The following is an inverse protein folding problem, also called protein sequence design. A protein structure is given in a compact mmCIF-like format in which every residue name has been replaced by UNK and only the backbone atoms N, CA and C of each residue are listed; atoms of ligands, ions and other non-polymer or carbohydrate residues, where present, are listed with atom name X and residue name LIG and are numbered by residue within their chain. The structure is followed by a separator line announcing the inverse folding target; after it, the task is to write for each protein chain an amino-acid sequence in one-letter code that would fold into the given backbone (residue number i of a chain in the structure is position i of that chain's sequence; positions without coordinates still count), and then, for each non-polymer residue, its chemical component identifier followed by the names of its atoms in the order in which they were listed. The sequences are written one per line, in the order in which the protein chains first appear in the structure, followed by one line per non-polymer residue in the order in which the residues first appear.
data_IF_140847413622
#
_entry.id   IF_140847413622
#
_cell.length_a   1.000
_cell.length_b   1.000
_cell.length_c   1.000
_cell.angle_alpha   90.00
_cell.angle_beta   90.00
_cell.angle_gamma   90.00
#
_symmetry.space_group_name_H-M   'P 1'
#
loop_
_entity.id
_entity.type
_entity.pdbx_description
1 polymer ?
#
# COMPACT_ATOMS: atom_id res chain seq x y z
N UNK A 1 15.42 -33.80 -39.50
CA UNK A 1 16.47 -33.11 -38.50
C UNK A 1 14.80 -32.24 -37.47
N UNK A 2 14.47 -31.60 -38.25
CA UNK A 2 12.95 -30.61 -38.06
C UNK A 2 11.38 -31.98 -37.72
N UNK A 3 11.34 -32.82 -38.41
CA UNK A 3 10.63 -33.94 -38.02
C UNK A 3 10.50 -34.39 -36.56
N UNK A 4 11.99 -34.41 -36.20
CA UNK A 4 12.10 -35.14 -34.72
C UNK A 4 11.46 -34.10 -33.14
N UNK A 5 12.03 -32.91 -33.65
CA UNK A 5 11.78 -31.92 -32.68
C UNK A 5 10.08 -31.52 -32.58
N UNK A 6 9.51 -31.61 -33.90
CA UNK A 6 8.33 -31.43 -34.07
C UNK A 6 7.63 -32.63 -33.33
N UNK A 7 7.92 -34.17 -33.76
CA UNK A 7 7.75 -35.43 -33.05
C UNK A 7 7.51 -35.10 -31.10
N UNK A 8 8.78 -34.95 -30.94
CA UNK A 8 8.92 -34.66 -29.53
C UNK A 8 7.94 -33.51 -28.82
N UNK A 9 7.94 -32.42 -28.96
CA UNK A 9 6.65 -31.63 -28.85
C UNK A 9 5.30 -32.22 -29.32
N UNK A 10 4.98 -32.81 -29.96
CA UNK A 10 3.84 -33.59 -30.10
C UNK A 10 3.84 -34.52 -29.12
N UNK A 11 4.91 -35.32 -29.08
CA UNK A 11 4.44 -36.29 -27.68
C UNK A 11 4.69 -35.74 -26.37
N UNK A 12 4.94 -34.55 -25.93
CA UNK A 12 4.79 -33.93 -24.61
C UNK A 12 3.38 -33.37 -24.99
N UNK A 13 2.88 -32.94 -26.02
CA UNK A 13 1.86 -32.44 -26.12
C UNK A 13 0.81 -33.51 -26.10
N UNK A 14 0.78 -34.42 -26.26
CA UNK A 14 0.12 -35.75 -26.30
C UNK A 14 -0.17 -36.13 -24.95
N UNK A 15 1.27 -36.10 -24.50
CA UNK A 15 1.47 -36.41 -22.81
C UNK A 15 0.79 -35.42 -22.15
N UNK A 16 1.01 -34.08 -22.02
CA UNK A 16 0.13 -33.30 -21.56
C UNK A 16 -1.48 -33.11 -21.26
N UNK A 17 -1.67 -33.33 -22.65
CA UNK A 17 -3.64 -34.13 -22.88
C UNK A 17 -3.87 -34.91 -21.70
N UNK A 18 -3.23 -36.44 -21.66
CA UNK A 18 -3.25 -37.54 -21.25
C UNK A 18 -3.00 -37.50 -19.71
N UNK A 19 -2.33 -36.73 -19.05
CA UNK A 19 -2.82 -35.69 -17.82
C UNK A 19 -3.65 -34.59 -17.69
N UNK A 20 -4.32 -34.41 -18.48
CA UNK A 20 -5.94 -33.75 -18.38
C UNK A 20 -5.11 -32.03 -18.62
N UNK A 21 -3.48 -31.25 -18.84
CA UNK A 21 -3.57 -30.27 -19.29
C UNK A 21 -3.56 -29.75 -20.14
N UNK A 22 -4.14 -28.36 -20.75
CA UNK A 22 -4.49 -27.70 -21.54
C UNK A 22 -3.41 -27.35 -22.11
N UNK A 23 -3.10 -27.55 -23.92
CA UNK A 23 -2.09 -27.30 -24.66
C UNK A 23 -2.73 -26.07 -25.77
N UNK A 24 -1.59 -25.29 -25.82
CA UNK A 24 -1.51 -24.41 -26.69
C UNK A 24 -0.85 -24.31 -27.45
N UNK A 25 -0.81 -23.54 -28.91
CA UNK A 25 0.23 -22.99 -30.13
C UNK A 25 0.61 -21.68 -29.23
N UNK A 26 2.35 -21.72 -29.26
CA UNK A 26 2.89 -20.67 -28.90
C UNK A 26 2.89 -19.53 -29.81
N UNK A 27 1.92 -18.62 -29.29
CA UNK A 27 1.70 -17.56 -29.83
C UNK A 27 3.23 -16.15 -29.64
N UNK A 28 4.12 -16.56 -29.38
CA UNK A 28 5.33 -15.77 -29.06
C UNK A 28 5.80 -15.73 -30.57
N UNK A 29 6.40 -14.28 -31.40
CA UNK A 29 7.53 -13.90 -32.67
C UNK A 29 8.95 -14.45 -32.54
N UNK A 30 8.99 -14.87 -30.94
CA UNK A 30 10.58 -14.88 -30.45
C UNK A 30 11.05 -15.93 -31.31
N UNK A 31 9.83 -17.60 -31.34
CA UNK A 31 10.09 -19.09 -31.53
C UNK A 31 10.02 -19.73 -32.58
N UNK A 32 9.46 -18.90 -33.70
CA UNK A 32 9.04 -19.47 -34.58
C UNK A 32 10.09 -19.82 -36.12
N UNK A 33 11.04 -19.94 -35.39
CA UNK A 33 11.71 -21.22 -36.59
C UNK A 33 12.45 -22.28 -36.01
N UNK A 34 11.89 -22.61 -34.45
CA UNK A 34 12.50 -23.79 -33.96
C UNK A 34 10.94 -24.60 -33.52
N UNK A 35 10.05 -23.77 -33.38
CA UNK A 35 8.43 -24.46 -32.84
C UNK A 35 8.68 -24.56 -31.20
N UNK A 36 6.83 -24.46 -30.59
CA UNK A 36 7.38 -24.46 -29.49
C UNK A 36 5.58 -25.07 -28.72
N UNK A 37 5.40 -25.48 -27.77
CA UNK A 37 3.80 -25.44 -26.95
C UNK A 37 4.17 -24.56 -25.63
N UNK A 38 2.45 -24.13 -25.47
CA UNK A 38 1.93 -23.55 -24.06
C UNK A 38 1.47 -24.57 -23.60
N UNK A 39 2.22 -25.04 -22.40
CA UNK A 39 1.28 -26.29 -21.49
C UNK A 39 0.87 -25.35 -20.21
N UNK A 40 -0.75 -25.42 -20.19
CA UNK A 40 -1.24 -24.85 -18.97
C UNK A 40 -1.46 -25.68 -17.98
N UNK A 41 -1.17 -25.15 -16.54
CA UNK A 41 -1.22 -26.17 -15.56
C UNK A 41 -2.04 -25.21 -14.39
N UNK A 42 -2.73 -25.52 -13.66
CA UNK A 42 -3.71 -24.35 -12.99
C UNK A 42 -3.46 -22.94 -13.21
N UNK A 43 -3.74 -22.83 -14.39
CA UNK A 43 -3.96 -21.31 -14.90
C UNK A 43 -2.46 -20.52 -15.27
N UNK A 44 -1.59 -21.27 -14.88
CA UNK A 44 -0.13 -20.97 -15.28
C UNK A 44 0.24 -21.58 -16.71
N UNK A 45 0.59 -20.80 -17.74
CA UNK A 45 1.02 -21.03 -18.81
C UNK A 45 2.50 -20.89 -19.09
N UNK A 46 3.29 -22.31 -19.05
CA UNK A 46 4.32 -22.91 -19.08
C UNK A 46 5.04 -23.26 -20.66
N UNK A 47 5.55 -22.26 -21.44
CA UNK A 47 5.84 -22.04 -22.53
C UNK A 47 7.48 -22.66 -23.31
N UNK A 48 7.16 -24.21 -23.86
CA UNK A 48 8.10 -25.30 -24.12
C UNK A 48 8.88 -24.80 -25.45
N UNK A 49 10.14 -24.95 -26.04
CA UNK A 49 10.12 -25.11 -26.86
C UNK A 49 11.23 -25.95 -26.98
N UNK A 50 11.78 -26.54 -28.47
CA UNK A 50 12.81 -27.81 -28.67
C UNK A 50 14.06 -27.20 -29.95
N UNK A 51 14.78 -27.02 -29.89
CA UNK A 51 15.71 -26.78 -30.75
C UNK A 51 16.83 -27.98 -31.05
N UNK A 52 17.84 -27.37 -31.94
CA UNK A 52 19.17 -28.54 -32.10
C UNK A 52 20.12 -27.64 -30.96
N UNK A 53 20.94 -29.02 -30.17
CA UNK A 53 21.95 -28.13 -29.80
C UNK A 53 23.22 -27.66 -30.62
N UNK A 54 23.53 -28.46 -31.22
CA UNK A 54 24.73 -28.33 -32.23
C UNK A 54 24.22 -27.79 -33.66
N UNK A 55 23.80 -27.20 -33.94
CA UNK A 55 23.00 -26.82 -35.41
C UNK A 55 24.16 -26.71 -36.65
N UNK A 56 24.94 -26.68 -36.59
CA UNK A 56 26.33 -25.98 -37.51
C UNK A 56 27.56 -27.71 -37.35
N UNK A 57 26.76 -28.56 -36.65
CA UNK A 57 27.45 -29.58 -36.73
C UNK A 57 27.93 -30.57 -38.33
N UNK A 58 29.20 -30.55 -38.44
CA UNK A 58 28.91 -31.45 -40.07
C UNK A 58 28.91 -33.22 -38.73
N UNK A 59 28.99 -33.50 -37.95
CA UNK A 59 29.15 -34.92 -37.26
C UNK A 59 27.39 -35.38 -36.97
N UNK A 60 26.97 -36.09 -38.08
CA UNK A 60 25.24 -36.51 -37.83
C UNK A 60 24.80 -36.72 -36.69
N UNK A 61 25.26 -37.55 -35.56
CA UNK A 61 25.02 -37.46 -34.34
C UNK A 61 24.95 -36.81 -33.74
N UNK A 62 25.73 -35.65 -33.82
CA UNK A 62 26.27 -34.56 -33.09
C UNK A 62 24.79 -33.06 -33.21
N UNK A 63 24.60 -33.06 -34.75
CA UNK A 63 23.75 -32.36 -35.26
C UNK A 63 22.32 -32.74 -34.78
N UNK A 64 21.94 -33.99 -34.84
CA UNK A 64 20.99 -34.39 -34.03
C UNK A 64 20.32 -34.44 -32.43
N UNK A 65 21.45 -33.61 -32.21
CA UNK A 65 20.88 -33.65 -30.58
C UNK A 65 19.65 -32.44 -30.39
N UNK A 66 19.07 -32.77 -29.46
CA UNK A 66 17.96 -31.78 -29.38
C UNK A 66 18.43 -31.09 -27.83
N UNK A 67 17.86 -29.78 -27.55
CA UNK A 67 17.52 -29.29 -26.29
C UNK A 67 16.18 -29.09 -25.85
N UNK A 68 15.39 -28.92 -25.15
CA UNK A 68 14.33 -28.19 -23.86
C UNK A 68 14.27 -27.54 -23.45
N UNK A 69 13.82 -26.27 -23.67
CA UNK A 69 14.04 -25.26 -22.79
C UNK A 69 12.67 -24.72 -22.49
N UNK A 70 12.23 -24.65 -21.34
CA UNK A 70 11.25 -24.39 -20.35
C UNK A 70 11.36 -22.96 -20.00
N UNK A 71 10.45 -21.97 -20.86
CA UNK A 71 10.73 -20.32 -20.85
C UNK A 71 9.92 -20.12 -19.48
N UNK A 72 10.25 -19.75 -18.29
CA UNK A 72 9.71 -19.32 -17.14
C UNK A 72 10.21 -19.01 -16.44
N UNK A 73 10.39 -17.67 -16.01
CA UNK A 73 10.15 -16.87 -15.17
C UNK A 73 11.98 -16.58 -14.58
N UNK A 74 12.09 -15.54 -13.72
CA UNK A 74 13.74 -15.57 -12.71
C UNK A 74 13.55 -16.94 -11.89
N UNK A 75 13.44 -17.95 -12.20
CA UNK A 75 13.54 -19.32 -11.30
C UNK A 75 15.03 -19.19 -11.37
N UNK A 76 15.89 -19.73 -10.13
CA UNK A 76 17.33 -20.33 -9.86
C UNK A 76 17.44 -21.87 -10.49
N UNK A 77 15.86 -21.93 -11.15
CA UNK A 77 16.45 -23.73 -11.23
C UNK A 77 16.37 -23.75 -12.62
N UNK A 78 17.24 -24.46 -13.49
CA UNK A 78 17.68 -24.43 -15.08
C UNK A 78 16.14 -25.39 -15.49
N UNK A 79 15.47 -24.76 -16.20
CA UNK A 79 14.21 -25.68 -16.73
C UNK A 79 15.12 -25.91 -18.58
N UNK A 80 16.26 -26.92 -18.69
CA UNK A 80 17.03 -26.86 -19.67
C UNK A 80 17.31 -28.71 -19.79
N UNK A 81 16.84 -29.25 -20.43
CA UNK A 81 17.14 -31.12 -20.92
C UNK A 81 17.91 -31.15 -22.31
N UNK A 82 18.37 -31.63 -22.39
CA UNK A 82 19.42 -32.29 -23.43
C UNK A 82 19.54 -33.32 -23.56
N UNK A 83 19.46 -34.17 -25.02
CA UNK A 83 19.72 -35.64 -25.39
C UNK A 83 21.09 -35.93 -24.33
N UNK A 84 21.36 -36.81 -23.91
CA UNK A 84 22.46 -38.17 -23.31
C UNK A 84 22.34 -39.07 -24.76
N UNK A 85 23.70 -39.40 -24.54
CA UNK A 85 24.52 -40.68 -24.82
C UNK A 85 23.32 -42.15 -24.63
N UNK A 86 22.73 -41.86 -23.09
CA UNK A 86 21.97 -43.30 -22.62
C UNK A 86 20.79 -43.27 -22.63
N UNK A 87 19.73 -41.79 -22.83
CA UNK A 87 18.50 -41.24 -22.63
C UNK A 87 18.29 -40.49 -23.65
N UNK A 88 17.34 -40.76 -24.75
CA UNK A 88 16.83 -39.32 -25.22
C UNK A 88 15.76 -38.58 -24.32
N UNK A 89 15.37 -37.38 -25.42
CA UNK A 89 14.03 -36.47 -24.36
C UNK A 89 12.80 -37.27 -25.00
N UNK A 90 12.36 -38.06 -25.66
CA UNK A 90 11.40 -38.79 -25.90
C UNK A 90 10.87 -39.62 -24.39
N UNK A 91 12.28 -40.14 -23.85
CA UNK A 91 12.02 -40.95 -22.79
C UNK A 91 12.16 -39.81 -21.53
N UNK A 92 12.22 -38.55 -21.88
CA UNK A 92 12.05 -37.79 -20.74
C UNK A 92 11.17 -37.10 -20.59
N UNK A 93 10.01 -36.77 -21.47
CA UNK A 93 8.57 -36.38 -21.34
C UNK A 93 8.15 -36.35 -19.99
N UNK A 94 7.94 -37.41 -19.47
CA UNK A 94 7.69 -37.43 -18.49
C UNK A 94 8.22 -36.70 -16.83
N UNK A 95 9.40 -36.58 -17.14
CA UNK A 95 10.20 -35.85 -16.37
C UNK A 95 10.19 -34.50 -16.39
N UNK A 96 9.88 -33.94 -17.82
CA UNK A 96 9.51 -32.54 -18.26
C UNK A 96 8.59 -31.79 -17.40
N UNK A 97 7.17 -32.86 -17.73
CA UNK A 97 5.95 -32.58 -17.16
C UNK A 97 6.21 -32.70 -15.88
N UNK A 98 6.57 -33.68 -14.87
CA UNK A 98 6.54 -33.68 -13.25
C UNK A 98 7.02 -32.22 -13.21
N UNK A 99 8.07 -31.44 -13.42
CA UNK A 99 8.75 -30.21 -13.37
C UNK A 99 8.12 -29.15 -13.76
N UNK A 100 6.87 -29.29 -14.39
CA UNK A 100 6.23 -28.09 -14.58
C UNK A 100 4.89 -27.87 -13.52
N UNK A 101 4.81 -29.52 -12.97
CA UNK A 101 3.43 -29.52 -12.19
C UNK A 101 4.14 -29.21 -10.78
N UNK A 102 5.60 -29.21 -10.45
CA UNK A 102 6.21 -28.86 -9.43
C UNK A 102 5.91 -27.50 -9.37
N UNK A 103 6.28 -26.52 -10.65
CA UNK A 103 6.39 -24.99 -10.58
C UNK A 103 5.32 -24.43 -11.03
N UNK A 104 3.91 -25.62 -11.01
CA UNK A 104 2.78 -24.87 -10.74
C UNK A 104 1.91 -24.85 -9.57
N UNK A 105 2.66 -26.04 -8.38
CA UNK A 105 2.26 -26.08 -7.60
C UNK A 105 2.82 -24.72 -6.48
N UNK A 106 4.00 -24.75 -6.78
CA UNK A 106 4.96 -22.98 -6.35
C UNK A 106 4.77 -21.93 -7.13
N UNK A 107 4.43 -21.65 -7.95
CA UNK A 107 3.64 -20.41 -8.54
C UNK A 107 1.88 -20.49 -7.73
N UNK A 108 0.77 -21.50 -7.67
CA UNK A 108 0.13 -21.51 -7.32
C UNK A 108 0.01 -20.99 -5.41
N UNK A 109 1.48 -21.59 -4.68
CA UNK A 109 1.33 -21.47 -3.54
C UNK A 109 1.84 -19.80 -3.25
N UNK A 110 2.43 -19.35 -4.20
CA UNK A 110 3.24 -17.85 -4.20
C UNK A 110 1.93 -17.07 -4.62
N UNK A 111 0.77 -17.53 -5.30
CA UNK A 111 -0.24 -16.47 -5.82
C UNK A 111 -1.29 -16.64 -4.73
N UNK A 112 -1.58 -17.64 -3.79
CA UNK A 112 -1.86 -17.80 -2.61
C UNK A 112 -1.74 -16.56 -1.90
N UNK A 113 0.02 -16.74 -1.72
CA UNK A 113 0.55 -16.03 -0.41
C UNK A 113 0.15 -15.02 -0.61
N UNK A 114 0.37 -14.25 -1.70
CA UNK A 114 0.47 -12.61 -2.47
C UNK A 114 -0.72 -12.64 -1.87
N UNK A 115 -1.85 -13.01 -2.16
CA UNK A 115 -3.09 -12.63 -2.08
C UNK A 115 -3.39 -12.19 -0.43
N UNK A 116 -3.17 -13.18 0.22
CA UNK A 116 -3.04 -13.10 1.77
C UNK A 116 -2.52 -11.88 2.61
N UNK A 117 -1.08 -11.82 1.85
CA UNK A 117 -0.95 -10.29 2.12
C UNK A 117 -0.89 -9.28 1.48
N UNK A 118 -1.42 -9.26 0.55
CA UNK A 118 -2.34 -7.75 0.19
C UNK A 118 -4.02 -8.17 0.69
N UNK A 119 -3.90 -8.31 1.30
CA UNK A 119 -5.41 -8.62 2.10
C UNK A 119 -5.12 -8.20 3.83
N UNK A 120 -4.22 -8.84 4.01
CA UNK A 120 -3.65 -8.63 5.69
C UNK A 120 -3.15 -7.06 5.47
N UNK A 121 -2.61 -6.80 4.34
CA UNK A 121 -1.92 -5.48 4.43
C UNK A 121 -3.44 -4.62 3.91
N UNK A 122 -4.12 -4.83 3.52
CA UNK A 122 -5.28 -3.80 3.42
C UNK A 122 -6.20 -3.94 4.46
N UNK A 123 -6.21 -4.61 5.38
CA UNK A 123 -6.93 -4.92 6.46
C UNK A 123 -6.35 -3.77 7.81
N UNK A 124 -4.87 -3.94 7.58
CA UNK A 124 -4.09 -3.27 8.85
C UNK A 124 -4.16 -2.06 8.12
N UNK A 125 -4.04 -1.46 6.91
CA UNK A 125 -3.88 0.08 6.43
C UNK A 125 -5.56 0.85 7.05
N UNK A 126 -6.98 -0.10 6.69
CA UNK A 126 -8.28 0.37 7.48
C UNK A 126 -8.13 0.83 8.70
N UNK A 127 -7.82 -0.19 8.89
CA UNK A 127 -7.66 -0.03 10.74
C UNK A 127 -6.23 1.49 11.20
N UNK A 128 -5.78 1.44 10.26
CA UNK A 128 -4.55 2.56 11.03
C UNK A 128 -5.37 4.28 10.15
N UNK A 129 -6.05 3.86 9.04
CA UNK A 129 -6.75 4.91 8.77
C UNK A 129 -7.84 5.45 9.49
N UNK A 130 -8.82 4.65 10.08
CA UNK A 130 -9.84 4.78 11.13
C UNK A 130 -9.29 5.14 12.33
N UNK A 131 -8.37 4.50 12.91
CA UNK A 131 -7.40 5.06 13.99
C UNK A 131 -6.53 6.94 13.93
N UNK A 132 -6.49 6.65 12.60
CA UNK A 132 -5.72 8.28 12.32
C UNK A 132 -7.43 8.89 12.26
N UNK A 133 -8.47 8.96 11.58
CA UNK A 133 -9.49 9.66 12.06
C UNK A 133 -9.60 10.09 13.10
N UNK A 134 -10.10 9.02 13.88
CA UNK A 134 -10.41 9.35 15.55
C UNK A 134 -9.41 10.31 16.22
N UNK A 135 -8.00 10.16 16.19
CA UNK A 135 -7.04 10.55 16.26
C UNK A 135 -7.21 12.75 15.68
N UNK A 136 -7.21 12.68 14.89
CA UNK A 136 -7.81 13.77 13.82
C UNK A 136 -8.54 14.25 14.77
N UNK A 137 -9.88 13.94 14.65
CA UNK A 137 -11.52 14.39 15.18
C UNK A 137 -11.16 15.00 16.77
N UNK A 138 -10.16 13.98 17.54
CA UNK A 138 -10.02 14.04 19.06
C UNK A 138 -8.91 15.88 19.04
N UNK A 139 -8.17 15.83 17.77
CA UNK A 139 -7.05 16.93 18.13
C UNK A 139 -8.36 18.01 17.88
N UNK A 140 -9.27 18.19 16.69
CA UNK A 140 -10.35 19.27 16.49
C UNK A 140 -10.86 19.89 17.83
N UNK A 141 -11.46 18.85 18.04
CA UNK A 141 -12.13 18.99 19.53
C UNK A 141 -11.12 19.88 20.49
N UNK A 142 -10.16 18.78 21.15
CA UNK A 142 -9.11 19.42 21.74
C UNK A 142 -8.39 21.40 21.54
N UNK A 143 -8.81 21.16 20.19
CA UNK A 143 -8.28 22.31 19.71
C UNK A 143 -9.82 23.76 20.04
N UNK A 144 -10.36 23.22 19.97
CA UNK A 144 -12.21 24.11 20.53
C UNK A 144 -11.86 24.69 21.58
N UNK A 145 -11.52 23.07 22.42
CA UNK A 145 -11.28 23.44 24.07
C UNK A 145 -10.92 24.15 24.60
N UNK A 146 -9.24 24.27 23.98
CA UNK A 146 -8.22 25.24 24.10
C UNK A 146 -8.27 26.83 23.64
N UNK A 147 -9.10 26.98 22.68
CA UNK A 147 -9.47 28.28 22.17
C UNK A 147 -10.51 29.08 23.11
N UNK A 148 -11.59 27.58 23.83
CA UNK A 148 -12.31 28.24 24.97
C UNK A 148 -11.82 28.72 26.10
N UNK A 149 -11.02 27.65 26.49
CA UNK A 149 -10.14 27.58 27.68
C UNK A 149 -9.71 29.24 28.25
N UNK A 150 -8.68 29.52 26.68
CA UNK A 150 -7.83 30.45 26.46
C UNK A 150 -8.76 31.56 27.09
N UNK A 151 -10.03 31.89 26.10
CA UNK A 151 -10.68 33.35 25.76
C UNK A 151 -11.63 33.39 27.19
N UNK A 152 -11.61 32.14 28.51
CA UNK A 152 -12.29 32.71 29.46
C UNK A 152 -11.39 32.52 30.52
N UNK A 153 -10.27 32.02 30.01
CA UNK A 153 -8.77 32.64 31.66
C UNK A 153 -8.65 34.33 31.22
N UNK A 154 -8.81 34.65 29.70
CA UNK A 154 -8.34 36.20 29.24
C UNK A 154 -9.13 37.11 29.75
N UNK A 155 -11.13 36.20 30.07
CA UNK A 155 -11.66 37.29 30.05
C UNK A 155 -11.79 37.52 31.81
N UNK A 156 -11.00 36.17 32.58
CA UNK A 156 -11.39 36.60 33.54
C UNK A 156 -10.26 37.40 34.35
N UNK A 157 -9.18 37.03 33.99
CA UNK A 157 -7.70 37.95 33.97
C UNK A 157 -8.15 39.57 33.67
N UNK A 158 -9.14 40.15 32.64
CA UNK A 158 -9.74 41.38 32.18
C UNK A 158 -10.58 41.65 33.41
N UNK A 159 -11.09 40.59 34.15
CA UNK A 159 -12.19 41.06 35.14
C UNK A 159 -11.28 41.25 36.26
N UNK A 160 -10.61 40.64 36.99
CA UNK A 160 -9.43 40.69 38.25
C UNK A 160 -8.64 42.44 37.71
N UNK A 161 -8.24 42.64 36.32
CA UNK A 161 -7.40 44.03 36.27
C UNK A 161 -8.50 45.47 36.68
N UNK A 162 -9.68 44.77 35.89
CA UNK A 162 -11.16 46.01 36.18
C UNK A 162 -10.93 46.22 37.70
N UNK A 163 -11.01 45.19 38.51
CA UNK A 163 -11.52 45.02 40.20
C UNK A 163 -10.42 45.37 40.64
N UNK A 164 -9.52 45.57 40.40
CA UNK A 164 -7.96 45.87 40.26
C UNK A 164 -8.07 47.85 40.32
N UNK A 165 -8.75 48.34 39.53
CA UNK A 165 -8.33 49.15 38.73
C UNK A 165 -9.31 50.29 39.71
N UNK A 166 -10.47 49.50 39.58
CA UNK A 166 -11.49 50.21 40.71
C UNK A 166 -11.20 50.66 41.86
N UNK A 167 -11.13 49.72 42.46
CA UNK A 167 -10.44 49.86 43.83
C UNK A 167 -9.39 50.87 43.94
N UNK A 168 -8.46 50.91 42.51
CA UNK A 168 -7.55 51.87 43.11
C UNK A 168 -8.00 53.89 42.61
N UNK A 169 -8.95 53.77 41.69
CA UNK A 169 -9.67 54.50 41.36
C UNK A 169 -10.58 55.23 43.36
N UNK A 170 -11.23 54.07 43.77
CA UNK A 170 -11.72 54.62 45.20
C UNK A 170 -10.63 55.45 45.95
N UNK A 171 -9.45 54.36 46.25
CA UNK A 171 -8.67 55.30 47.05
C UNK A 171 -8.43 56.34 46.33
N UNK A 172 -8.02 56.75 45.45
CA UNK A 172 -7.80 58.27 44.65
C UNK A 172 -8.96 59.27 45.16
N UNK A 173 -10.15 58.85 44.94
CA UNK A 173 -11.14 59.85 45.29
C UNK A 173 -11.15 59.59 46.65
N UNK A 174 -11.24 58.81 47.72
CA UNK A 174 -10.97 58.89 49.09
C UNK A 174 -9.86 59.72 49.96
N UNK A 175 -8.71 59.73 49.48
CA UNK A 175 -7.24 60.08 49.65
C UNK A 175 -7.57 62.14 49.13
N UNK A 176 -8.70 62.37 48.65
CA UNK A 176 -8.74 63.75 48.32
C UNK A 176 -7.93 64.44 47.21
N UNK A 177 -6.82 63.74 46.77
CA UNK A 177 -5.57 64.05 45.57
C UNK A 177 -6.01 64.31 44.61
N UNK A 178 -7.03 63.30 44.06
CA UNK A 178 -7.62 63.59 42.67
C UNK A 178 -8.54 62.65 42.25
N UNK A 179 -9.73 63.59 41.64
CA UNK A 179 -10.77 62.75 41.60
C UNK A 179 -10.67 61.91 40.19
N UNK A 180 -11.33 60.99 40.28
CA UNK A 180 -11.18 59.60 38.69
C UNK A 180 -11.95 60.54 37.52
N UNK A 181 -10.87 60.44 36.56
CA UNK A 181 -11.20 61.32 35.02
C UNK A 181 -12.22 60.75 34.76
N UNK A 182 -13.18 61.35 33.56
CA UNK A 182 -14.34 60.66 33.40
C UNK A 182 -13.78 59.99 31.99
N UNK A 183 -12.41 59.65 31.88
CA UNK A 183 -12.25 58.95 30.56
C UNK A 183 -11.57 57.49 31.02
N UNK A 184 -11.12 57.59 32.65
CA UNK A 184 -10.52 56.11 33.81
C UNK A 184 -12.04 55.45 33.57
N UNK A 185 -12.85 56.45 34.03
CA UNK A 185 -14.36 55.23 34.21
C UNK A 185 -14.78 54.84 32.91
N UNK A 186 -14.65 55.69 31.72
CA UNK A 186 -15.29 54.68 30.78
C UNK A 186 -14.52 54.26 30.18
N UNK A 187 -12.70 53.97 30.21
CA UNK A 187 -12.17 52.63 30.08
C UNK A 187 -12.82 51.30 30.88
N UNK A 188 -12.36 51.95 32.03
CA UNK A 188 -12.87 50.60 32.86
C UNK A 188 -14.25 49.79 32.60
N UNK A 189 -15.38 50.84 32.18
CA UNK A 189 -16.97 50.28 31.41
C UNK A 189 -16.75 49.36 30.36
N UNK A 190 -15.09 49.95 29.32
CA UNK A 190 -15.19 49.64 28.35
C UNK A 190 -14.75 48.20 28.53
N UNK A 191 -13.63 47.95 29.32
CA UNK A 191 -13.31 47.00 29.35
C UNK A 191 -13.37 45.85 30.30
N UNK A 192 -14.73 45.90 30.69
CA UNK A 192 -15.77 45.32 31.52
C UNK A 192 -16.77 44.68 30.47
N UNK A 193 -17.36 45.50 29.59
CA UNK A 193 -18.20 44.94 28.58
C UNK A 193 -17.64 44.11 27.83
N UNK A 194 -16.01 44.57 27.46
CA UNK A 194 -14.89 43.62 26.60
C UNK A 194 -14.95 42.29 26.96
N UNK A 195 -14.27 41.97 28.58
CA UNK A 195 -14.69 40.77 29.34
C UNK A 195 -15.41 39.56 29.19
N UNK A 196 -16.83 40.39 29.53
CA UNK A 196 -18.06 39.79 29.45
C UNK A 196 -18.64 39.11 27.61
N UNK A 197 -17.75 40.48 26.68
CA UNK A 197 -18.27 39.63 25.25
C UNK A 197 -17.12 38.52 25.18
N UNK A 198 -16.38 38.21 25.05
CA UNK A 198 -15.02 37.59 25.00
C UNK A 198 -15.34 36.37 25.96
N UNK A 199 -15.52 36.24 26.51
CA UNK A 199 -16.42 35.01 27.83
C UNK A 199 -17.30 33.65 26.94
N UNK A 200 -16.47 32.94 26.83
CA UNK A 200 -17.17 31.92 26.19
C UNK A 200 -18.40 31.46 27.43
N UNK A 201 -18.61 31.29 28.74
CA UNK A 201 -19.62 31.19 29.45
C UNK A 201 -20.62 31.97 29.68
N UNK A 202 -20.70 33.11 29.00
CA UNK A 202 -22.02 33.84 28.70
C UNK A 202 -22.76 32.90 27.90
N UNK A 203 -22.56 32.61 27.08
CA UNK A 203 -23.62 31.08 26.37
C UNK A 203 -22.47 30.11 26.64
N UNK A 204 -22.87 29.02 27.36
CA UNK A 204 -21.96 27.81 27.77
C UNK A 204 -21.84 27.03 25.94
N UNK A 205 -20.78 26.60 25.84
CA UNK A 205 -20.75 26.20 24.41
C UNK A 205 -21.08 24.77 24.47
N UNK A 206 -22.01 24.23 23.53
CA UNK A 206 -22.21 22.38 23.33
C UNK A 206 -21.04 21.60 22.64
N UNK A 207 -21.19 20.78 22.49
CA UNK A 207 -20.06 19.90 22.11
C UNK A 207 -20.04 20.11 20.75
N UNK A 208 -18.93 20.62 20.26
CA UNK A 208 -18.79 20.93 18.69
C UNK A 208 -18.80 19.73 17.38
N UNK A 209 -19.29 20.05 16.56
CA UNK A 209 -19.46 18.51 15.70
C UNK A 209 -18.08 18.95 15.09
N UNK A 210 -17.49 17.96 14.97
CA UNK A 210 -15.66 17.86 14.18
C UNK A 210 -15.89 17.50 12.49
N UNK A 211 -15.31 18.07 11.65
CA UNK A 211 -15.64 17.78 10.39
C UNK A 211 -15.13 16.77 9.97
N UNK A 212 -14.88 15.78 9.04
CA UNK A 212 -14.20 15.05 8.32
C UNK A 212 -12.79 15.53 8.18
N UNK A 213 -11.90 14.10 8.14
CA UNK A 213 -10.62 14.56 8.53
C UNK A 213 -10.31 14.67 6.99
N UNK A 214 -9.72 15.38 6.50
CA UNK A 214 -9.46 15.45 5.05
C UNK A 214 -7.70 14.30 4.96
N UNK A 215 -7.26 13.73 3.77
CA UNK A 215 -6.25 12.95 3.74
C UNK A 215 -4.90 13.48 4.41
N UNK A 216 -4.91 15.15 3.62
CA UNK A 216 -3.81 15.47 4.83
C UNK A 216 -3.72 15.86 6.33
N UNK A 217 -4.95 15.66 6.90
CA UNK A 217 -4.95 15.83 8.57
C UNK A 217 -4.82 14.83 9.06
N UNK A 218 -4.74 13.47 7.90
CA UNK A 218 -4.55 12.15 8.57
C UNK A 218 -3.09 11.75 8.87
N UNK A 219 -2.37 12.64 7.76
CA UNK A 219 -0.66 12.63 7.45
C UNK A 219 0.04 11.83 8.96
N UNK A 220 -0.34 13.19 9.88
CA UNK A 220 0.51 13.48 11.26
C UNK A 220 0.43 11.46 11.65
N UNK A 221 -0.80 11.26 12.14
CA UNK A 221 -1.43 10.16 12.68
C UNK A 221 -1.04 8.50 11.50
N UNK A 222 -1.00 8.79 10.64
CA UNK A 222 -0.88 7.36 9.81
C UNK A 222 0.67 6.13 9.58
N UNK A 223 1.65 6.70 10.68
CA UNK A 223 2.72 5.75 11.31
C UNK A 223 3.16 5.28 10.29
N UNK A 224 3.64 6.17 8.95
CA UNK A 224 4.11 5.57 7.76
C UNK A 224 3.21 4.78 6.72
N UNK A 225 2.03 4.76 7.02
CA UNK A 225 1.20 4.41 5.91
C UNK A 225 0.67 5.82 4.90
N UNK A 226 0.32 5.28 3.77
CA UNK A 226 -0.45 6.04 2.57
C UNK A 226 -1.63 6.63 3.04
N UNK A 227 -2.22 7.77 2.98
CA UNK A 227 -3.26 8.23 2.96
C UNK A 227 -4.80 7.62 1.83
N UNK A 228 -3.58 7.21 0.40
CA UNK A 228 -4.53 7.09 -0.07
C UNK A 228 -4.39 5.31 -0.80
N UNK A 229 -3.66 4.65 -0.27
CA UNK A 229 -3.18 3.51 -0.87
C UNK A 229 -2.44 2.47 0.00
N UNK A 230 -3.27 1.50 0.21
CA UNK A 230 -2.81 0.28 1.26
C UNK A 230 -1.30 -0.45 0.94
N UNK A 231 -0.14 0.85 1.12
CA UNK A 231 1.29 1.50 0.86
C UNK A 231 1.53 1.91 2.09
N UNK A 232 3.10 1.59 2.11
CA UNK A 232 3.92 1.91 3.18
C UNK A 232 4.31 3.12 2.69
N UNK A 233 4.82 4.16 3.21
CA UNK A 233 5.68 5.20 2.60
C UNK A 233 6.70 4.79 2.69
N UNK A 234 7.84 5.01 1.71
CA UNK A 234 9.22 4.98 1.77
C UNK A 234 9.54 5.71 3.35
N UNK A 235 10.34 5.71 4.71
CA UNK A 235 10.52 6.93 5.32
C UNK A 235 11.97 7.65 3.90
N UNK A 236 12.24 9.06 5.17
CA UNK A 236 13.20 9.41 4.14
C UNK A 236 14.14 8.70 4.88
#
# INVERSE_FOLDING_TARGET
MRRRSLLLLQGLAAEAVRRGYEVRAVHSRFYRREGGVDIVVDGFAYTITARQEFPESTISERSARLVVELAHGLTRRSGRWRDRKNRSLEQALGVILAEIEERAVEDAERRANDERRRRERETRWRAAVEEAKESARHEQLAAVLRDEAGRWREAALIGEYCDALERRLEVLEADGDQQPTGSQLRWLEWARRYARDIDPLRQPPGMPTPREPSPDDLRPYLKRWSAHEPKRQAGP
#
